data_IF_083713472701
#
_entry.id   IF_083713472701
#
_cell.length_a   1.000
_cell.length_b   1.000
_cell.length_c   1.000
_cell.angle_alpha   90.00
_cell.angle_beta   90.00
_cell.angle_gamma   90.00
#
_symmetry.space_group_name_H-M   'P 1'
#
loop_
_entity.id
_entity.type
_entity.pdbx_description
1 polymer ?
#
# COMPACT_ATOMS: atom_id res chain seq x y z
N UNK A 1 20.34 4.09 -12.54
CA UNK A 1 19.05 3.12 -12.10
C UNK A 1 17.83 4.25 -11.59
N UNK A 2 16.83 4.02 -12.29
CA UNK A 2 15.68 4.39 -12.34
C UNK A 2 14.71 3.75 -11.63
N UNK A 3 14.29 4.48 -10.80
CA UNK A 3 12.90 3.70 -9.75
C UNK A 3 11.41 4.38 -10.03
N UNK A 4 10.54 3.92 -9.83
CA UNK A 4 9.31 3.73 -10.28
C UNK A 4 9.16 3.83 -8.88
N UNK A 5 7.90 4.54 -8.16
CA UNK A 5 7.21 4.26 -7.17
C UNK A 5 5.33 4.40 -7.70
N UNK A 6 5.32 3.52 -7.03
CA UNK A 6 3.62 2.96 -6.81
C UNK A 6 2.77 3.48 -5.29
N UNK A 7 1.56 4.60 -5.90
CA UNK A 7 1.11 4.96 -4.45
C UNK A 7 -0.31 4.94 -4.96
N UNK A 8 -1.25 5.37 -3.48
CA UNK A 8 -2.29 5.51 -3.54
C UNK A 8 -3.31 4.00 -3.06
N UNK A 9 -3.73 3.56 -4.03
CA UNK A 9 -4.75 2.70 -4.30
C UNK A 9 -5.58 2.90 -3.08
N UNK A 10 -7.06 1.46 -3.06
CA UNK A 10 -7.78 1.28 -2.58
C UNK A 10 -7.50 1.37 -0.40
N UNK A 11 -7.06 2.00 -0.04
CA UNK A 11 -7.00 2.09 1.19
C UNK A 11 -7.57 3.11 2.28
N UNK A 12 -7.63 2.80 3.57
CA UNK A 12 -8.17 4.14 4.21
C UNK A 12 -6.73 5.53 4.77
N UNK A 13 -5.34 4.71 4.52
CA UNK A 13 -4.35 5.00 4.19
C UNK A 13 -3.37 5.67 2.94
N UNK A 14 -4.82 6.36 1.79
CA UNK A 14 -4.19 6.39 0.52
C UNK A 14 -3.80 7.75 0.53
N UNK A 15 -4.44 8.75 1.25
CA UNK A 15 -3.50 9.91 1.73
C UNK A 15 -2.17 10.13 2.32
N UNK A 16 -1.70 9.14 2.91
CA UNK A 16 -0.37 8.85 3.77
C UNK A 16 0.30 8.83 3.09
N UNK A 17 -0.04 7.44 1.81
CA UNK A 17 0.59 6.91 0.79
C UNK A 17 0.87 8.11 -0.46
N UNK A 18 0.28 8.79 -1.31
CA UNK A 18 0.21 10.07 -1.61
C UNK A 18 1.54 11.03 -0.88
N UNK A 19 0.94 11.30 0.55
CA UNK A 19 2.51 12.17 1.11
C UNK A 19 3.56 11.77 1.36
N UNK A 20 3.73 10.48 1.52
CA UNK A 20 5.10 9.23 0.92
C UNK A 20 6.05 9.58 -0.37
N UNK A 21 5.13 9.73 -1.16
CA UNK A 21 5.46 9.51 -2.41
C UNK A 21 6.24 10.90 -2.54
N UNK A 22 5.67 12.09 -2.53
CA UNK A 22 6.29 13.25 -2.58
C UNK A 22 7.32 13.54 -1.53
N UNK A 23 7.38 13.13 -0.90
CA UNK A 23 8.40 13.10 0.30
C UNK A 23 9.70 12.57 -0.28
N UNK A 24 9.60 11.38 -1.14
CA UNK A 24 10.65 10.64 -1.85
C UNK A 24 11.46 11.77 -3.24
N UNK A 25 10.65 12.54 -3.84
CA UNK A 25 11.89 13.50 -4.25
C UNK A 25 12.60 14.49 -3.46
N UNK A 26 12.39 14.40 -2.05
CA UNK A 26 13.07 15.40 -1.43
C UNK A 26 14.46 14.93 -0.93
N UNK A 27 14.12 13.54 -0.75
CA UNK A 27 15.31 12.59 0.07
C UNK A 27 16.05 11.96 -1.03
N UNK A 28 15.84 11.56 -2.17
CA UNK A 28 16.70 10.93 -3.36
C UNK A 28 16.73 12.10 -4.30
N UNK A 29 17.37 13.13 -4.11
CA UNK A 29 17.69 14.15 -5.56
C UNK A 29 18.47 13.71 -6.81
N UNK A 30 18.96 13.25 -6.50
CA UNK A 30 20.13 12.24 -7.57
C UNK A 30 19.82 11.05 -8.33
N UNK A 31 18.38 10.47 -7.88
CA UNK A 31 17.58 9.27 -8.57
C UNK A 31 16.82 9.74 -9.21
N UNK A 32 16.37 9.16 -10.50
CA UNK A 32 15.32 9.53 -11.50
C UNK A 32 14.03 8.23 -10.68
N UNK A 33 13.37 9.33 -10.50
CA UNK A 33 11.73 8.66 -9.94
C UNK A 33 10.68 8.92 -11.18
N UNK A 34 9.86 7.79 -11.31
CA UNK A 34 9.01 7.85 -12.08
C UNK A 34 8.10 7.34 -11.29
N UNK A 35 6.65 8.16 -11.07
CA UNK A 35 5.59 8.07 -10.62
C UNK A 35 4.02 7.62 -10.73
N UNK A 36 4.04 6.50 -10.77
CA UNK A 36 2.69 5.49 -10.97
C UNK A 36 1.45 6.10 -9.77
N UNK A 37 0.80 6.50 -10.03
CA UNK A 37 -0.66 6.77 -9.13
C UNK A 37 -2.01 5.84 -9.41
N UNK A 38 -2.29 4.98 -8.60
CA UNK A 38 -3.37 4.05 -8.53
C UNK A 38 -4.09 4.82 -7.82
N UNK A 39 -5.70 5.23 -8.44
CA UNK A 39 -6.80 5.54 -7.57
C UNK A 39 -7.50 4.50 -6.85
N UNK A 40 -8.59 5.11 -6.35
CA UNK A 40 -9.26 3.89 -5.41
C UNK A 40 -10.10 3.04 -6.25
N UNK A 41 -10.51 3.49 -7.19
CA UNK A 41 -10.52 2.51 -8.34
C UNK A 41 -9.99 1.72 -9.23
N UNK A 42 -8.68 1.52 -8.62
CA UNK A 42 -7.18 0.53 -9.09
C UNK A 42 -7.04 0.91 -10.47
N UNK A 43 -7.25 2.18 -11.38
CA UNK A 43 -6.86 2.50 -12.25
C UNK A 43 -5.63 3.25 -11.69
N UNK A 44 -4.60 2.89 -13.25
CA UNK A 44 -2.94 3.44 -12.75
C UNK A 44 -2.68 4.67 -13.40
N UNK A 45 -2.18 5.59 -13.69
CA UNK A 45 -1.23 6.94 -14.16
C UNK A 45 -0.42 7.08 -13.78
N UNK A 46 0.48 7.16 -14.96
CA UNK A 46 1.76 8.04 -14.87
C UNK A 46 1.59 9.28 -14.74
N UNK A 47 2.35 9.91 -13.65
CA UNK A 47 2.39 11.04 -12.76
C UNK A 47 3.61 11.99 -13.28
N UNK A 48 3.62 13.29 -13.68
CA UNK A 48 5.22 13.98 -14.31
C UNK A 48 5.69 14.40 -13.12
N UNK A 49 6.32 14.29 -12.66
CA UNK A 49 7.43 14.24 -11.62
C UNK A 49 7.81 15.73 -10.72
N UNK A 50 7.71 16.83 -12.28
CA UNK A 50 7.31 18.48 -12.08
C UNK A 50 6.14 18.69 -11.31
N UNK A 51 5.21 17.53 -11.17
CA UNK A 51 3.61 18.04 -11.00
C UNK A 51 3.06 17.91 -9.60
N UNK A 52 4.12 16.46 -8.99
CA UNK A 52 3.79 15.80 -7.95
C UNK A 52 3.25 16.79 -6.65
N UNK A 53 1.77 17.20 -6.20
CA UNK A 53 2.00 17.73 -5.48
C UNK A 53 0.41 17.48 -4.51
N UNK A 54 -0.08 16.94 -3.57
CA UNK A 54 -1.09 17.13 -2.70
C UNK A 54 -2.37 17.34 -3.12
N UNK A 55 -2.18 18.86 -3.97
CA UNK A 55 -3.53 19.58 -4.47
C UNK A 55 -3.75 18.58 -5.56
N UNK A 56 -2.94 18.11 -6.29
CA UNK A 56 -3.33 17.32 -7.99
C UNK A 56 -4.45 16.19 -7.29
N UNK A 57 -4.19 15.45 -6.25
CA UNK A 57 -4.42 14.09 -5.92
C UNK A 57 -6.16 14.31 -5.29
N UNK A 58 -6.32 15.86 -4.49
CA UNK A 58 -7.57 15.93 -3.68
C UNK A 58 -8.54 16.65 -5.16
N UNK A 59 -8.00 16.89 -5.87
CA UNK A 59 -8.92 17.82 -6.61
C UNK A 59 -9.22 16.65 -8.20
N UNK A 60 -8.91 15.50 -8.14
CA UNK A 60 -8.61 15.10 -9.22
C UNK A 60 -8.36 14.99 -10.34
N UNK A 61 -7.25 15.74 -10.61
CA UNK A 61 -6.01 16.21 -11.95
C UNK A 61 -5.48 15.60 -12.05
N UNK A 62 -5.00 14.14 -11.59
CA UNK A 62 -5.00 12.68 -12.33
C UNK A 62 -5.39 12.34 -13.15
N UNK A 63 -6.59 12.36 -13.53
CA UNK A 63 -7.57 11.66 -14.32
C UNK A 63 -7.19 12.42 -15.70
N UNK A 64 -6.60 13.40 -15.75
CA UNK A 64 -5.80 13.80 -17.58
C UNK A 64 -4.62 13.54 -17.61
N UNK A 65 -3.84 12.55 -16.60
CA UNK A 65 -2.66 12.13 -16.93
C UNK A 65 -2.80 10.89 -17.58
N UNK A 66 -1.19 10.50 -18.01
CA UNK A 66 -1.76 9.06 -18.94
C UNK A 66 -1.75 8.20 -18.05
N UNK A 67 -2.91 7.57 -18.64
CA UNK A 67 -3.33 6.02 -18.08
C UNK A 67 -2.56 4.91 -18.35
N UNK A 68 -2.38 3.94 -17.66
CA UNK A 68 -1.60 3.08 -17.69
C UNK A 68 -2.45 1.70 -17.39
N UNK A 69 -1.71 0.35 -18.16
CA UNK A 69 -2.11 -1.03 -18.02
C UNK A 69 -0.63 -1.73 -17.94
N UNK A 70 -1.42 -2.74 -16.42
CA UNK A 70 -0.23 -3.24 -16.30
C UNK A 70 -0.54 -4.72 -16.83
N UNK A 71 0.58 -5.16 -17.58
CA UNK A 71 1.09 -6.26 -18.41
C UNK A 71 2.07 -6.84 -18.25
N UNK A 72 2.65 -7.79 -18.92
CA UNK A 72 4.22 -8.87 -18.66
C UNK A 72 5.23 -7.71 -18.48
N UNK A 73 5.83 -7.80 -17.14
CA UNK A 73 7.38 -7.38 -16.99
C UNK A 73 6.49 -5.55 -16.87
N UNK A 74 5.76 -5.24 -16.94
CA UNK A 74 5.75 -3.68 -16.42
C UNK A 74 4.23 -2.97 -16.62
N UNK A 75 4.41 -1.42 -16.71
CA UNK A 75 3.23 -0.69 -16.99
C UNK A 75 3.32 -0.06 -18.23
N UNK A 76 2.16 -0.01 -18.64
CA UNK A 76 2.22 0.31 -20.93
C UNK A 76 1.07 1.84 -20.65
N UNK A 77 2.02 2.25 -21.22
CA UNK A 77 0.76 3.34 -21.95
C UNK A 77 0.14 3.25 -23.03
N UNK A 78 -0.80 3.50 -23.64
CA UNK A 78 -1.46 3.60 -25.19
C UNK A 78 -1.10 4.68 -25.98
N UNK A 79 -0.47 4.68 -27.22
CA UNK A 79 -0.67 5.59 -27.86
C UNK A 79 -1.06 5.44 -29.14
N UNK A 80 -0.93 6.04 -30.45
CA UNK A 80 -1.95 6.36 -31.01
C UNK A 80 -1.74 5.05 -32.22
N UNK A 81 0.16 4.33 -32.21
CA UNK A 81 0.29 3.21 -32.56
C UNK A 81 0.67 2.41 -31.65
N UNK A 82 0.31 1.41 -31.38
CA UNK A 82 0.52 0.77 -30.66
C UNK A 82 0.83 1.05 -28.65
N UNK A 83 1.73 0.77 -27.63
CA UNK A 83 1.88 0.98 -26.65
C UNK A 83 3.45 1.27 -26.44
N UNK A 84 3.56 1.91 -25.29
CA UNK A 84 4.84 2.04 -25.04
C UNK A 84 5.03 2.03 -23.35
N UNK A 85 6.27 0.71 -22.94
CA UNK A 85 6.30 0.38 -21.51
C UNK A 85 7.04 2.02 -20.84
N UNK A 86 6.67 2.05 -19.89
CA UNK A 86 7.02 2.91 -18.99
C UNK A 86 8.83 2.12 -17.91
N UNK A 87 10.07 2.72 -18.80
CA UNK A 87 10.82 2.48 -18.57
C UNK A 87 11.40 2.93 -16.70
N UNK A 88 11.65 1.81 -15.91
CA UNK A 88 12.40 1.61 -14.90
C UNK A 88 13.52 0.05 -14.57
N UNK A 89 14.01 0.80 -13.41
CA UNK A 89 14.61 -0.64 -13.28
C UNK A 89 13.76 -1.72 -11.93
N UNK A 90 13.63 -1.06 -11.19
CA UNK A 90 12.84 -1.25 -10.27
C UNK A 90 11.49 -0.93 -9.23
N UNK A 91 10.66 -1.04 -9.26
CA UNK A 91 9.40 -0.54 -8.37
C UNK A 91 9.77 -0.50 -7.05
N UNK A 92 9.45 0.86 -6.16
CA UNK A 92 8.78 0.91 -4.89
C UNK A 92 7.33 0.75 -4.91
N UNK A 93 7.04 -0.37 -3.91
CA UNK A 93 5.40 0.00 -3.14
C UNK A 93 5.50 0.94 -2.04
N UNK A 94 4.90 2.06 -2.28
CA UNK A 94 4.31 2.95 -1.30
C UNK A 94 3.01 2.85 -0.77
N UNK A 95 2.24 1.65 -1.65
CA UNK A 95 0.63 1.85 -0.98
C UNK A 95 0.71 1.08 0.36
N UNK A 96 0.42 1.82 1.17
CA UNK A 96 0.12 1.44 2.97
C UNK A 96 -1.51 1.00 2.98
N UNK A 97 -1.85 0.04 3.84
CA UNK A 97 -2.71 -0.65 4.17
C UNK A 97 -3.11 -2.05 3.27
N UNK A 98 -4.62 -1.77 2.69
CA UNK A 98 -5.32 -2.40 1.63
C UNK A 98 -4.40 -2.45 0.94
N UNK A 99 -4.39 -3.81 -0.11
CA UNK A 99 -3.86 -3.41 -1.73
C UNK A 99 -2.48 -3.27 -1.34
N UNK A 100 -1.81 -2.64 -0.84
CA UNK A 100 -0.65 -2.56 -0.33
C UNK A 100 0.21 -3.30 0.42
N UNK A 101 -0.10 -3.27 1.29
CA UNK A 101 0.72 -4.39 2.31
C UNK A 101 -0.11 -5.39 3.02
N UNK A 102 -1.56 -6.01 2.11
CA UNK A 102 -2.31 -7.17 1.99
C UNK A 102 -1.58 -8.47 1.56
N UNK A 103 -0.91 -7.90 0.71
CA UNK A 103 -0.43 -9.19 -0.41
C UNK A 103 -1.25 -8.59 -1.59
N UNK A 104 -2.42 -8.14 -2.31
CA UNK A 104 -2.50 -7.84 -2.81
C UNK A 104 -1.89 -7.73 -4.39
N UNK A 105 -1.05 -6.04 -4.34
CA UNK A 105 -0.03 -5.59 -4.78
C UNK A 105 0.98 -6.36 -5.42
N UNK A 106 1.71 -7.02 -4.26
CA UNK A 106 3.03 -7.57 -3.44
C UNK A 106 2.24 -9.04 -4.95
N UNK A 107 1.58 -9.89 -4.91
CA UNK A 107 0.93 -11.40 -5.44
C UNK A 107 0.69 -10.55 -7.34
N UNK A 108 0.26 -9.41 -7.52
CA UNK A 108 -0.28 -8.68 -8.87
C UNK A 108 1.60 -8.71 -9.37
N UNK A 109 2.27 -7.95 -8.52
CA UNK A 109 3.60 -7.46 -9.44
C UNK A 109 4.29 -8.66 -9.69
N UNK A 110 4.39 -9.52 -8.70
CA UNK A 110 5.19 -11.06 -8.94
C UNK A 110 4.48 -11.69 -10.47
N UNK A 111 3.12 -11.71 -10.30
CA UNK A 111 2.42 -12.46 -11.19
C UNK A 111 2.80 -11.77 -12.69
N UNK A 112 2.56 -10.59 -12.96
CA UNK A 112 3.32 -9.96 -13.72
C UNK A 112 4.94 -10.15 -14.08
N UNK A 113 5.63 -10.02 -13.26
CA UNK A 113 7.18 -10.28 -13.02
C UNK A 113 7.77 -8.81 -12.99
N UNK A 114 7.45 -7.85 -12.34
CA UNK A 114 7.45 -6.63 -11.96
C UNK A 114 8.58 -6.41 -11.17
N UNK A 115 10.00 -5.94 -10.75
CA UNK A 115 10.92 -6.32 -10.22
C UNK A 115 10.49 -4.91 -8.99
N UNK A 116 10.18 -5.06 -7.80
CA UNK A 116 9.84 -4.45 -6.52
C UNK A 116 10.31 -4.42 -5.45
N UNK A 117 10.84 -3.48 -4.98
CA UNK A 117 10.59 -3.30 -3.22
C UNK A 117 9.76 -2.90 -2.62
N UNK A 118 9.31 -4.40 -1.21
CA UNK A 118 8.17 -4.46 -0.72
C UNK A 118 7.76 -5.78 -0.17
N UNK A 119 7.49 -6.29 0.84
CA UNK A 119 7.32 -7.12 1.06
C UNK A 119 6.32 -8.42 0.21
N UNK A 120 7.06 -9.24 0.56
CA UNK A 120 6.05 -10.59 -0.77
C UNK A 120 5.18 -10.95 0.11
N UNK A 121 4.33 -12.00 -1.00
CA UNK A 121 2.69 -12.26 -0.30
C UNK A 121 3.01 -12.81 1.08
N UNK A 122 4.04 -13.75 1.66
CA UNK A 122 3.79 -14.56 2.60
C UNK A 122 4.14 -13.07 4.29
N UNK A 123 4.87 -12.32 3.41
CA UNK A 123 4.89 -11.43 4.48
C UNK A 123 4.10 -10.30 4.73
N UNK A 124 3.23 -10.23 3.49
CA UNK A 124 2.36 -9.63 3.66
C UNK A 124 1.49 -9.86 4.34
N UNK A 125 0.72 -11.50 4.29
CA UNK A 125 -0.63 -11.80 4.65
C UNK A 125 -0.03 -12.17 6.59
N UNK A 126 1.13 -12.39 6.95
CA UNK A 126 1.17 -11.92 8.23
C UNK A 126 1.48 -10.96 8.95
N UNK A 127 2.27 -10.38 8.24
CA UNK A 127 2.22 -8.96 8.89
C UNK A 127 0.95 -7.89 8.90
N UNK A 128 0.21 -7.89 8.20
CA UNK A 128 -1.15 -7.38 7.56
C UNK A 128 -2.39 -7.81 8.72
N UNK A 129 -2.17 -8.62 9.22
CA UNK A 129 -3.48 -9.11 10.07
C UNK A 129 -2.82 -9.81 11.19
N UNK A 130 -3.04 -8.65 12.30
CA UNK A 130 -2.94 -8.55 13.59
C UNK A 130 -2.64 -10.02 14.33
N UNK A 131 -3.79 -10.41 13.94
CA UNK A 131 -4.21 -12.06 14.79
C UNK A 131 -2.91 -13.11 14.29
N UNK A 132 -2.71 -13.32 12.95
CA UNK A 132 -1.78 -14.08 12.17
C UNK A 132 -0.31 -13.32 12.80
N UNK A 133 -0.34 -12.39 12.69
CA UNK A 133 0.88 -11.61 13.15
C UNK A 133 1.54 -12.29 14.82
N UNK A 134 0.37 -12.44 15.36
CA UNK A 134 0.55 -12.83 16.66
C UNK A 134 0.97 -14.02 17.29
N UNK A 135 -0.10 -14.98 16.44
CA UNK A 135 0.23 -16.17 16.43
C UNK A 135 1.76 -16.55 16.00
N UNK A 136 2.06 -15.90 14.80
CA UNK A 136 3.71 -16.46 14.37
C UNK A 136 4.90 -15.87 15.34
N UNK A 137 4.09 -14.40 16.29
CA UNK A 137 5.13 -14.21 17.07
C UNK A 137 5.01 -15.13 18.12
N UNK A 138 3.98 -15.86 18.77
CA UNK A 138 4.02 -16.48 19.36
C UNK A 138 5.05 -17.96 19.46
N UNK A 139 4.89 -17.92 18.28
CA UNK A 139 5.38 -19.49 17.69
C UNK A 139 7.11 -19.24 17.63
N UNK A 140 7.29 -18.01 17.43
CA UNK A 140 8.91 -17.88 17.38
C UNK A 140 9.48 -17.53 18.44
N UNK A 141 8.71 -16.86 19.69
CA UNK A 141 8.89 -17.42 21.03
C UNK A 141 9.22 -15.73 21.32
N UNK A 142 8.49 -14.91 20.32
CA UNK A 142 8.35 -13.49 20.64
C UNK A 142 7.23 -13.21 21.85
N UNK A 143 7.56 -12.25 22.54
CA UNK A 143 6.10 -11.98 23.37
C UNK A 143 5.31 -11.32 23.05
N UNK A 144 3.95 -11.59 23.26
CA UNK A 144 2.76 -10.69 22.90
C UNK A 144 1.89 -10.64 24.07
N UNK A 145 1.12 -9.49 24.09
CA UNK A 145 0.30 -9.42 25.02
C UNK A 145 -0.97 -10.33 24.45
N UNK A 146 -1.82 -10.56 25.75
CA UNK A 146 -2.72 -11.03 26.01
C UNK A 146 -3.99 -10.46 24.78
N UNK A 147 -4.83 -11.08 24.39
CA UNK A 147 -5.81 -10.57 23.57
C UNK A 147 -7.25 -11.50 23.38
N UNK A 148 -8.60 -10.88 22.45
CA UNK A 148 -9.99 -11.31 22.53
C UNK A 148 -9.91 -10.51 20.76
N UNK A 149 -10.29 -12.22 20.32
CA UNK A 149 -10.81 -11.66 18.76
C UNK A 149 -12.32 -11.29 18.81
N UNK A 150 -12.70 -10.43 18.27
CA UNK A 150 -14.67 -10.15 18.24
C UNK A 150 -14.58 -10.19 16.68
N UNK A 151 -15.87 -10.61 16.65
CA UNK A 151 -16.50 -10.62 15.40
C UNK A 151 -18.16 -9.95 15.46
N UNK A 152 -18.23 -9.18 14.47
CA UNK A 152 -19.55 -8.16 14.52
C UNK A 152 -20.59 -9.28 14.19
N UNK A 153 -20.61 -10.97 13.50
CA UNK A 153 -21.66 -11.97 13.45
C UNK A 153 -21.45 -12.60 14.68
N UNK A 154 -20.50 -12.66 15.54
CA UNK A 154 -20.21 -13.29 16.55
C UNK A 154 -19.59 -12.94 17.96
N UNK A 155 -20.90 -11.96 18.25
CA UNK A 155 -20.98 -11.81 19.93
C UNK A 155 -20.12 -12.62 20.70
N UNK A 156 -19.20 -11.64 21.32
CA UNK A 156 -18.89 -12.24 22.58
C UNK A 156 -18.67 -11.55 24.08
N UNK A 157 -19.04 -12.13 25.40
CA UNK A 157 -18.89 -11.30 26.31
C UNK A 157 -17.23 -10.77 26.56
N UNK A 158 -16.64 -9.63 26.26
CA UNK A 158 -15.17 -9.17 26.64
C UNK A 158 -15.01 -9.39 28.09
N UNK A 159 -13.77 -10.06 28.29
CA UNK A 159 -12.85 -11.12 29.28
C UNK A 159 -11.62 -10.39 29.21
N UNK A 160 -10.97 -9.55 28.91
CA UNK A 160 -10.36 -8.25 29.18
C UNK A 160 -10.45 -7.39 30.41
N UNK A 161 -9.85 -7.52 31.45
CA UNK A 161 -9.61 -6.16 32.59
C UNK A 161 -9.26 -4.66 31.95
N UNK A 162 -10.18 -3.84 32.35
CA UNK A 162 -10.26 -2.13 31.76
C UNK A 162 -8.65 -1.95 33.11
N UNK A 163 -7.36 -1.26 32.23
CA UNK A 163 -8.18 -0.39 30.92
C UNK A 163 -7.67 -1.51 29.89
N UNK A 164 -8.41 -1.61 28.42
CA UNK A 164 -7.99 -2.05 27.21
C UNK A 164 -8.19 -1.32 26.30
N UNK A 165 -7.00 -1.83 25.06
CA UNK A 165 -7.45 -1.37 23.61
C UNK A 165 -7.69 -1.80 22.99
N UNK A 166 -9.03 -1.70 21.98
CA UNK A 166 -10.12 -2.24 20.76
C UNK A 166 -8.81 -1.52 19.71
N UNK A 167 -9.08 -2.00 18.49
CA UNK A 167 -7.96 -1.65 17.35
C UNK A 167 -8.80 -2.61 16.30
N UNK A 168 -8.79 -2.65 15.10
CA UNK A 168 -8.72 -3.40 13.80
C UNK A 168 -7.82 -4.11 13.53
N UNK A 169 -8.65 -5.41 13.08
CA UNK A 169 -7.21 -6.24 12.91
C UNK A 169 -6.27 -6.19 11.70
N UNK A 170 -6.97 -5.34 10.72
CA UNK A 170 -6.31 -5.16 9.08
C UNK A 170 -6.11 -3.55 8.78
N UNK A 171 -6.27 -2.69 10.02
CA UNK A 171 -6.34 -1.04 9.99
C UNK A 171 -4.72 -0.61 10.59
N UNK A 172 -4.07 -0.05 9.77
CA UNK A 172 -2.68 0.66 10.59
C UNK A 172 -2.90 2.28 10.82
N UNK A 173 -1.89 2.96 11.09
CA UNK A 173 -1.87 4.43 11.24
C UNK A 173 -2.53 4.77 12.32
N UNK A 174 -2.90 4.29 13.33
CA UNK A 174 -3.77 4.81 14.58
C UNK A 174 -5.55 4.21 14.16
N UNK A 175 -5.62 3.55 13.10
CA UNK A 175 -7.08 4.08 12.31
C UNK A 175 -8.23 3.54 13.50
N UNK A 176 -9.21 3.75 13.77
CA UNK A 176 -10.22 2.63 14.63
C UNK A 176 -9.32 2.59 15.73
N UNK A 177 -8.42 2.95 16.35
CA UNK A 177 -7.95 2.43 18.04
C UNK A 177 -9.13 3.05 18.78
N UNK A 178 -9.18 2.95 19.65
CA UNK A 178 -9.81 3.38 21.44
C UNK A 178 -9.32 2.55 22.75
N UNK A 179 -8.83 3.17 23.48
CA UNK A 179 -8.86 3.31 25.19
C UNK A 179 -10.17 2.89 25.54
N UNK A 180 -10.86 2.17 26.38
CA UNK A 180 -11.48 1.62 26.83
C UNK A 180 -11.31 1.83 28.67
N UNK A 181 -11.87 2.52 29.11
CA UNK A 181 -11.69 2.69 30.39
C UNK A 181 -12.66 2.39 31.58
#
# INVERSE_FOLDING_TARGET
>A
MTLAVLFGAHSFEHEISVVSAIALKKILPKTEIVYIFCDYDRNFYLIPTETITSKRFSSGAYKNDTALVLKQGGFYAKKFLGERKVAFDVMVNLVHGMDGEDGTLSSMLTFFSVPFIGPRTEGCAISYNKLFTKLYAQEVGVNVLDYQVLRKDSPMPIRIEYPFIVKPLRLGSSIGISVVK
#
